data_IF_330001585172
#
_entry.id   IF_330001585172
#
_cell.length_a   1.000
_cell.length_b   1.000
_cell.length_c   1.000
_cell.angle_alpha   90.00
_cell.angle_beta   90.00
_cell.angle_gamma   90.00
#
_symmetry.space_group_name_H-M   'P 1'
#
loop_
_entity.id
_entity.type
_entity.pdbx_description
1 polymer ?
#
# COMPACT_ATOMS: atom_id res chain seq x y z
N UNK A 1 5.06 -27.69 -4.55
CA UNK A 1 3.43 -27.92 -5.00
C UNK A 1 3.28 -25.90 -5.64
N UNK A 2 3.31 -26.20 -6.24
CA UNK A 2 3.15 -24.57 -7.07
C UNK A 2 1.73 -24.46 -7.18
N UNK A 3 1.00 -24.26 -5.93
CA UNK A 3 -0.43 -23.76 -6.40
C UNK A 3 -1.01 -21.95 -7.33
N UNK A 4 -1.06 -22.69 -8.62
CA UNK A 4 -1.72 -21.67 -9.82
C UNK A 4 -2.75 -20.32 -8.63
N UNK A 5 -2.43 -19.71 -7.93
CA UNK A 5 -3.15 -19.03 -7.43
C UNK A 5 -3.53 -17.82 -8.48
N UNK A 6 -5.06 -18.33 -8.46
CA UNK A 6 -6.33 -18.14 -9.21
C UNK A 6 -6.62 -16.73 -8.92
N UNK A 7 -5.83 -15.74 -9.82
CA UNK A 7 -5.78 -14.02 -8.59
C UNK A 7 -7.51 -13.56 -9.10
N UNK A 8 -7.99 -14.38 -10.07
CA UNK A 8 -9.65 -13.44 -10.57
C UNK A 8 -10.87 -14.22 -9.41
N UNK A 9 -10.62 -15.08 -8.99
CA UNK A 9 -11.06 -15.99 -7.83
C UNK A 9 -11.04 -15.63 -6.86
N UNK A 10 -9.72 -14.99 -6.10
CA UNK A 10 -9.31 -14.31 -4.91
C UNK A 10 -10.09 -12.81 -5.32
N UNK A 11 -9.65 -12.51 -6.42
CA UNK A 11 -10.13 -11.02 -6.67
C UNK A 11 -11.50 -11.31 -6.11
N UNK A 12 -12.43 -11.95 -6.96
CA UNK A 12 -14.27 -12.21 -6.80
C UNK A 12 -14.25 -12.08 -5.41
N UNK A 13 -13.74 -12.79 -4.46
CA UNK A 13 -13.63 -13.45 -3.39
C UNK A 13 -13.82 -12.43 -1.98
N UNK A 14 -12.62 -11.30 -2.36
CA UNK A 14 -12.38 -9.94 -1.73
C UNK A 14 -13.64 -9.15 -1.56
N UNK A 15 -13.68 -9.29 -3.37
CA UNK A 15 -15.01 -8.04 -3.72
C UNK A 15 -16.21 -8.41 -2.73
N UNK A 16 -16.70 -9.59 -2.70
CA UNK A 16 -17.85 -9.96 -2.19
C UNK A 16 -17.32 -9.86 -0.80
N UNK A 17 -16.08 -9.99 -0.20
CA UNK A 17 -15.75 -10.14 1.19
C UNK A 17 -16.15 -8.67 1.87
N UNK A 18 -15.43 -7.29 0.92
CA UNK A 18 -15.79 -5.89 1.21
C UNK A 18 -17.09 -5.60 0.60
N UNK A 19 -18.17 -6.04 1.03
CA UNK A 19 -19.74 -5.96 0.60
C UNK A 19 -20.06 -5.88 -0.66
N UNK A 20 -19.50 -6.46 -1.59
CA UNK A 20 -19.81 -6.24 -2.90
C UNK A 20 -19.13 -5.31 -4.30
N UNK A 21 -19.34 -4.80 -5.04
CA UNK A 21 -18.62 -3.91 -6.74
C UNK A 21 -19.57 -2.58 -5.85
N UNK A 22 -20.33 -2.48 -5.51
CA UNK A 22 -21.26 -1.37 -4.80
C UNK A 22 -20.53 -0.79 -3.63
N UNK A 23 -20.04 -1.51 -2.85
CA UNK A 23 -19.12 -0.97 -1.50
C UNK A 23 -18.42 -0.68 -1.64
N UNK A 24 -17.71 -0.78 -2.61
CA UNK A 24 -16.46 -0.22 -2.96
C UNK A 24 -15.82 1.07 -3.79
N UNK A 25 -16.00 2.41 -3.41
CA UNK A 25 -15.50 3.78 -3.56
C UNK A 25 -13.75 3.58 -4.29
N UNK A 26 -12.97 3.45 -4.17
CA UNK A 26 -11.44 3.55 -4.42
C UNK A 26 -10.58 2.26 -4.12
N UNK A 27 -9.70 1.95 -4.74
CA UNK A 27 -8.94 0.53 -4.41
C UNK A 27 -7.30 1.96 -4.54
N UNK A 28 -6.60 1.46 -3.67
CA UNK A 28 -5.35 2.65 -3.49
C UNK A 28 -4.57 0.98 -3.86
N UNK A 29 -3.80 1.32 -5.06
CA UNK A 29 -2.56 0.23 -4.77
C UNK A 29 -1.01 0.83 -3.70
N UNK A 30 -0.69 -0.53 -3.23
CA UNK A 30 0.15 -0.72 -2.00
C UNK A 30 1.08 -1.99 -2.60
N UNK A 31 2.59 -1.99 -2.21
CA UNK A 31 2.95 -2.98 -2.42
C UNK A 31 2.79 -4.28 -1.65
N UNK A 32 2.17 -4.41 -0.76
CA UNK A 32 1.40 -5.56 0.44
C UNK A 32 0.52 -5.44 0.26
N UNK A 33 -0.41 -4.56 0.52
CA UNK A 33 -1.32 -4.57 1.13
C UNK A 33 -2.43 -4.22 -0.10
N UNK A 34 -4.24 -4.62 0.17
CA UNK A 34 -5.02 -3.51 -0.91
C UNK A 34 -5.38 -2.94 0.07
N UNK A 35 -5.75 -1.46 0.15
CA UNK A 35 -6.27 -0.56 0.66
C UNK A 35 -7.68 -0.32 -0.06
N UNK A 36 -8.59 -0.05 0.34
CA UNK A 36 -9.98 0.16 -0.12
C UNK A 36 -10.85 1.09 0.70
N UNK A 37 -11.07 2.09 0.18
CA UNK A 37 -12.41 3.23 0.87
C UNK A 37 -13.40 2.47 0.37
N UNK A 38 -13.92 1.99 1.26
CA UNK A 38 -15.84 1.48 1.49
C UNK A 38 -16.80 2.66 1.85
N UNK A 39 -18.08 2.33 1.03
CA UNK A 39 -19.26 3.38 1.41
C UNK A 39 -19.95 2.54 2.52
N UNK A 40 -19.77 1.67 2.69
CA UNK A 40 -20.69 1.22 4.07
C UNK A 40 -19.68 0.32 4.85
N UNK A 41 -18.92 0.73 5.74
CA UNK A 41 -17.79 -0.26 6.80
C UNK A 41 -18.94 -1.41 7.34
N UNK A 42 -19.88 -0.82 7.66
CA UNK A 42 -20.59 -2.20 8.29
C UNK A 42 -21.15 -3.87 6.66
N UNK A 43 -21.07 -3.64 5.74
CA UNK A 43 -21.23 -4.49 4.56
C UNK A 43 -20.35 -5.00 4.77
N UNK A 44 -18.70 -4.52 5.17
CA UNK A 44 -17.64 -5.69 5.54
C UNK A 44 -17.70 -7.11 6.04
N UNK A 45 -17.12 -7.93 5.49
CA UNK A 45 -16.83 -9.14 6.33
C UNK A 45 -16.20 -9.16 7.57
N UNK A 46 -16.56 -10.18 8.50
CA UNK A 46 -15.12 -9.82 9.61
C UNK A 46 -13.50 -10.63 8.58
N UNK A 47 -12.79 -10.03 9.88
CA UNK A 47 -11.29 -10.85 9.09
C UNK A 47 -10.82 -12.32 8.93
N UNK A 48 -12.04 -13.00 9.61
CA UNK A 48 -11.80 -14.27 9.56
C UNK A 48 -12.36 -14.56 8.09
N UNK A 49 -12.96 -13.92 7.45
CA UNK A 49 -13.48 -14.23 5.93
C UNK A 49 -12.33 -14.25 5.00
N UNK A 50 -11.71 -13.06 5.18
CA UNK A 50 -10.69 -12.62 4.64
C UNK A 50 -9.21 -13.77 4.71
N UNK A 51 -9.42 -14.00 5.53
CA UNK A 51 -7.68 -15.40 6.06
C UNK A 51 -8.35 -16.15 5.08
N UNK A 52 -9.70 -16.71 5.17
CA UNK A 52 -10.27 -18.14 4.21
C UNK A 52 -9.49 -17.88 2.93
N UNK A 53 -9.73 -16.73 2.36
CA UNK A 53 -9.67 -16.40 0.83
C UNK A 53 -8.28 -16.35 0.72
N UNK A 54 -7.11 -16.04 2.02
CA UNK A 54 -5.32 -15.85 1.65
C UNK A 54 -4.89 -14.98 2.40
N UNK A 55 -5.84 -14.03 2.37
CA UNK A 55 -5.34 -12.64 3.30
C UNK A 55 -4.19 -12.90 4.39
N UNK A 56 -3.59 -12.77 4.82
CA UNK A 56 -2.54 -12.42 6.08
C UNK A 56 -3.31 -12.21 6.96
N UNK A 57 -4.24 -10.69 6.84
CA UNK A 57 -4.99 -9.94 7.82
C UNK A 57 -5.93 -9.42 7.00
N UNK A 58 -7.31 -8.75 7.46
CA UNK A 58 -7.73 -7.43 7.32
C UNK A 58 -8.44 -6.88 8.23
N UNK A 59 -8.20 -5.35 8.24
CA UNK A 59 -9.18 -4.66 9.33
C UNK A 59 -9.70 -3.44 8.79
N UNK A 60 -10.18 -2.72 9.59
CA UNK A 60 -11.03 -1.67 9.06
C UNK A 60 -11.23 -0.36 10.00
N UNK A 61 -10.57 0.85 9.25
CA UNK A 61 -11.05 1.82 10.15
C UNK A 61 -11.90 3.01 9.88
N UNK A 62 -12.85 3.14 10.50
CA UNK A 62 -13.98 4.08 9.10
C UNK A 62 -14.54 3.46 8.51
N UNK A 63 -14.21 3.99 7.33
CA UNK A 63 -14.31 3.86 5.77
C UNK A 63 -13.24 3.05 5.17
N UNK A 64 -11.51 2.98 5.76
CA UNK A 64 -10.91 2.56 5.30
C UNK A 64 -10.49 0.68 5.61
N UNK A 65 -10.63 0.27 4.86
CA UNK A 65 -10.09 -1.24 4.57
C UNK A 65 -8.79 -1.45 4.02
N UNK A 66 -8.36 -2.39 5.04
CA UNK A 66 -6.82 -2.91 4.74
C UNK A 66 -6.88 -3.86 4.17
N UNK A 67 -6.67 -4.82 3.98
CA UNK A 67 -6.29 -6.57 2.98
C UNK A 67 -5.01 -6.69 3.09
N UNK A 68 -3.98 -7.18 3.91
CA UNK A 68 -2.60 -7.68 4.02
C UNK A 68 -2.36 -9.22 3.29
N UNK A 69 -1.92 -8.91 1.79
CA UNK A 69 -2.12 -10.56 0.88
C UNK A 69 -0.59 -10.72 0.87
N UNK A 70 0.30 -9.74 0.95
CA UNK A 70 2.47 -10.11 0.60
C UNK A 70 2.07 -9.62 -0.67
N UNK A 71 3.51 -10.16 -1.28
CA UNK A 71 3.84 -9.80 -2.69
C UNK A 71 3.30 -10.10 -3.75
N UNK A 72 1.87 -10.63 -3.71
CA UNK A 72 0.80 -10.99 -4.99
C UNK A 72 -0.34 -10.01 -5.40
N UNK A 73 0.13 -9.16 -3.92
CA UNK A 73 -0.68 -7.54 -4.15
C UNK A 73 -1.53 -7.67 -6.11
N UNK A 74 -0.26 -6.90 -6.65
CA UNK A 74 -0.19 -6.36 -7.70
C UNK A 74 -1.49 -7.47 -9.01
N UNK A 75 -1.50 -8.38 -8.66
CA UNK A 75 -1.98 -9.16 -9.47
C UNK A 75 -3.29 -9.78 -8.81
N UNK A 76 -3.59 -9.40 -7.70
CA UNK A 76 -5.14 -9.08 -7.20
C UNK A 76 -5.61 -7.85 -7.54
N UNK A 77 -4.77 -7.04 -7.51
CA UNK A 77 -5.82 -5.65 -7.65
C UNK A 77 -5.67 -5.59 -9.01
N UNK A 78 -5.30 -6.12 -10.34
CA UNK A 78 -5.09 -6.06 -11.55
C UNK A 78 -6.18 -6.79 -11.65
N UNK A 79 -6.89 -7.94 -11.00
CA UNK A 79 -8.24 -8.57 -11.46
C UNK A 79 -9.28 -7.91 -10.73
N UNK A 80 -9.04 -7.15 -9.58
CA UNK A 80 -9.99 -6.66 -9.11
C UNK A 80 -10.63 -5.34 -9.75
N UNK A 81 -9.59 -4.89 -10.61
CA UNK A 81 -9.53 -3.39 -10.92
C UNK A 81 -10.58 -4.24 -12.15
N UNK A 82 -9.83 -5.15 -12.83
CA UNK A 82 -10.91 -5.55 -14.27
C UNK A 82 -12.60 -6.09 -14.02
N UNK A 83 -12.34 -6.70 -12.78
CA UNK A 83 -14.18 -6.58 -12.66
C UNK A 83 -14.96 -5.58 -11.86
N UNK A 84 -14.34 -4.30 -11.28
CA UNK A 84 -14.66 -3.24 -10.18
C UNK A 84 -15.51 -2.24 -11.82
N UNK A 85 -14.63 -2.26 -13.39
CA UNK A 85 -14.76 -1.23 -14.32
C UNK A 85 -14.30 0.06 -13.89
N UNK A 86 -13.39 -0.43 -12.84
CA UNK A 86 -12.87 0.83 -12.83
C UNK A 86 -11.80 1.37 -13.70
N UNK A 87 -11.53 1.91 -14.21
CA UNK A 87 -10.54 2.69 -14.85
C UNK A 87 -9.14 2.49 -13.84
N UNK A 88 -7.96 2.46 -14.27
CA UNK A 88 -6.72 2.31 -13.19
C UNK A 88 -6.62 3.84 -13.81
N UNK A 89 -6.77 4.94 -12.47
CA UNK A 89 -6.40 5.94 -13.36
C UNK A 89 -5.46 6.44 -12.87
N UNK A 90 -4.43 5.53 -12.36
CA UNK A 90 -3.34 5.38 -11.56
C UNK A 90 -1.80 4.69 -12.06
N UNK A 91 -1.92 3.94 -13.34
CA UNK A 91 -1.45 3.43 -13.86
C UNK A 91 0.00 4.45 -13.17
N UNK A 92 0.87 3.95 -12.45
CA UNK A 92 2.52 4.52 -12.22
C UNK A 92 2.97 4.86 -13.10
N UNK A 93 3.28 3.94 -13.86
CA UNK A 93 3.40 3.79 -15.28
C UNK A 93 3.96 5.27 -15.84
N UNK A 94 2.89 6.20 -15.98
CA UNK A 94 3.06 7.45 -16.56
C UNK A 94 4.27 8.57 -16.25
N UNK A 95 4.84 8.35 -14.88
CA UNK A 95 5.60 9.25 -14.54
C UNK A 95 6.90 9.35 -14.91
N UNK A 96 7.44 9.05 -16.40
CA UNK A 96 8.32 8.92 -16.08
C UNK A 96 9.84 8.31 -15.07
N UNK A 97 9.58 7.62 -14.58
CA UNK A 97 10.23 8.08 -12.67
C UNK A 97 11.72 7.03 -13.32
N UNK A 98 12.66 7.70 -12.75
CA UNK A 98 13.89 7.81 -12.43
C UNK A 98 13.47 6.63 -11.05
N UNK A 99 14.83 5.95 -11.43
CA UNK A 99 15.00 4.84 -10.83
C UNK A 99 15.00 5.04 -9.05
N UNK A 100 15.04 6.75 -8.66
CA UNK A 100 14.69 6.81 -7.44
C UNK A 100 12.91 7.22 -7.38
N UNK A 101 12.57 8.12 -8.10
CA UNK A 101 11.25 8.26 -8.03
C UNK A 101 10.37 6.85 -7.88
N UNK A 102 10.46 5.71 -8.71
CA UNK A 102 10.25 4.22 -8.52
C UNK A 102 10.11 4.12 -6.82
N UNK A 103 11.43 3.99 -6.24
CA UNK A 103 11.75 3.65 -5.43
C UNK A 103 11.08 4.66 -4.26
N UNK A 104 10.84 5.79 -4.46
CA UNK A 104 10.03 7.03 -3.54
C UNK A 104 8.68 6.06 -3.71
N UNK A 105 8.20 6.21 -4.74
CA UNK A 105 6.72 5.54 -5.12
C UNK A 105 6.38 4.20 -4.13
N UNK A 106 7.16 3.62 -4.15
CA UNK A 106 6.81 2.05 -3.42
C UNK A 106 7.21 2.21 -1.66
N UNK A 107 7.95 3.03 -1.67
CA UNK A 107 8.25 4.00 -0.43
C UNK A 107 6.84 4.49 0.51
N UNK A 108 6.66 5.33 -0.41
CA UNK A 108 5.18 6.28 -0.27
C UNK A 108 4.30 5.47 -0.11
N UNK A 109 3.89 4.46 -0.32
CA UNK A 109 2.86 3.01 -0.69
C UNK A 109 3.02 2.24 1.14
N UNK A 110 4.34 1.67 1.13
CA UNK A 110 4.49 1.24 2.37
C UNK A 110 4.16 1.98 3.69
N UNK A 111 4.70 3.41 3.77
CA UNK A 111 3.86 4.47 4.44
C UNK A 111 2.85 4.94 5.01
N UNK A 112 1.87 4.43 3.27
CA UNK A 112 0.64 4.56 3.75
C UNK A 112 -0.39 5.64 3.55
N UNK A 113 0.30 5.76 2.07
CA UNK A 113 -0.49 6.90 1.41
C UNK A 113 -0.80 8.50 2.12
N UNK A 114 -1.12 9.66 1.38
CA UNK A 114 -1.01 11.00 2.05
C UNK A 114 -1.39 11.13 3.61
N UNK A 115 -2.42 10.18 4.08
CA UNK A 115 -3.17 10.80 4.64
C UNK A 115 -2.23 10.17 6.34
N UNK A 116 -1.91 8.90 5.94
CA UNK A 116 -0.67 8.65 6.77
C UNK A 116 0.35 9.67 7.66
N UNK A 117 1.25 10.15 6.15
CA UNK A 117 2.39 11.04 5.99
C UNK A 117 2.00 12.17 6.60
N UNK A 118 2.98 12.68 7.39
CA UNK A 118 2.65 13.77 8.12
C UNK A 118 3.86 15.13 8.06
N UNK A 119 5.36 14.31 7.68
CA UNK A 119 5.82 15.23 7.75
C UNK A 119 7.57 13.92 7.37
N UNK A 120 8.16 14.26 5.98
CA UNK A 120 9.55 13.74 5.33
C UNK A 120 10.59 14.19 5.42
N UNK A 121 11.75 14.12 6.29
CA UNK A 121 13.13 14.78 6.68
C UNK A 121 13.95 13.68 5.76
N UNK A 122 15.22 14.28 5.95
CA UNK A 122 16.81 13.52 5.76
C UNK A 122 17.17 13.96 7.11
N UNK A 123 18.44 12.25 7.08
CA UNK A 123 19.57 13.09 8.36
C UNK A 123 20.40 11.77 8.10
N UNK A 124 21.26 12.56 7.62
CA UNK A 124 22.63 11.68 7.10
C UNK A 124 22.06 10.48 5.83
N UNK A 125 22.16 9.17 5.94
CA UNK A 125 21.81 8.25 4.94
C UNK A 125 20.50 7.76 4.82
N UNK A 126 19.76 8.16 6.08
CA UNK A 126 18.54 7.67 6.45
C UNK A 126 17.47 8.95 6.01
N UNK A 127 15.85 8.21 5.69
CA UNK A 127 14.49 8.90 5.50
C UNK A 127 14.17 8.81 6.80
N UNK A 128 13.55 9.87 7.28
CA UNK A 128 13.05 10.27 8.59
C UNK A 128 11.33 10.73 8.21
N UNK A 129 10.99 9.91 9.05
CA UNK A 129 9.72 9.72 8.16
C UNK A 129 8.30 10.43 9.38
N UNK A 130 7.62 11.40 9.54
CA UNK A 130 6.57 11.17 10.61
C UNK A 130 5.09 10.71 10.19
N UNK A 131 5.14 9.72 10.69
CA UNK A 131 3.46 8.89 10.55
C UNK A 131 2.75 9.48 11.66
N UNK A 132 1.32 9.32 11.20
CA UNK A 132 0.35 9.82 12.34
C UNK A 132 -0.27 7.81 13.27
N UNK A 133 -0.20 6.79 12.24
CA UNK A 133 -0.30 5.63 12.99
C UNK A 133 1.05 4.67 12.33
N UNK A 134 2.10 4.48 12.91
CA UNK A 134 3.21 3.44 12.59
C UNK A 134 2.57 1.71 12.66
N UNK A 135 1.13 1.38 12.70
CA UNK A 135 0.30 0.30 12.04
C UNK A 135 0.35 0.01 10.80
N UNK A 136 -0.24 1.51 10.01
CA UNK A 136 -0.22 1.82 8.44
C UNK A 136 0.83 1.44 7.87
N UNK A 137 2.60 1.46 8.75
CA UNK A 137 3.61 1.45 8.03
C UNK A 137 4.03 -0.27 7.65
N UNK A 138 4.19 -1.13 6.51
CA UNK A 138 4.58 -2.08 6.24
C UNK A 138 5.72 -2.47 6.83
N UNK A 139 5.90 -3.48 7.34
CA UNK A 139 6.76 -4.37 7.93
C UNK A 139 7.90 -4.23 7.36
N UNK A 140 9.01 -4.29 8.44
CA UNK A 140 10.31 -4.45 7.58
C UNK A 140 10.96 -5.33 6.69
N UNK A 141 10.68 -6.79 7.48
CA UNK A 141 11.19 -7.71 6.60
C UNK A 141 10.12 -7.56 5.06
N UNK A 142 9.32 -6.93 5.09
CA UNK A 142 8.23 -6.47 3.57
C UNK A 142 8.87 -5.85 2.89
N UNK A 143 9.51 -4.33 3.39
CA UNK A 143 10.17 -3.52 2.48
C UNK A 143 11.42 -4.07 2.13
N UNK A 144 11.96 -4.80 2.78
CA UNK A 144 13.87 -5.32 2.13
C UNK A 144 13.51 -6.31 0.95
N UNK A 145 12.32 -7.05 0.85
CA UNK A 145 11.69 -8.08 -0.02
C UNK A 145 11.25 -7.43 -1.24
N UNK A 146 11.11 -5.81 -1.36
CA UNK A 146 10.50 -5.01 -2.35
C UNK A 146 12.05 -4.56 -3.32
N UNK A 147 12.92 -5.11 -2.49
CA UNK A 147 14.51 -4.68 -3.37
C UNK A 147 14.79 -2.89 -3.65
N UNK A 148 13.66 -2.19 -2.59
CA UNK A 148 14.10 -0.74 -3.48
C UNK A 148 15.24 -0.02 -2.62
N UNK A 149 16.36 -0.77 -2.06
CA UNK A 149 17.31 0.06 -1.52
C UNK A 149 17.47 0.17 0.64
N UNK A 150 16.15 -0.39 0.57
CA UNK A 150 15.77 -0.60 2.36
C UNK A 150 17.35 -0.99 2.79
N UNK A 151 18.30 -0.61 3.64
CA UNK A 151 19.23 -1.31 4.40
C UNK A 151 18.43 -1.83 5.68
N UNK A 152 18.17 -0.64 5.89
CA UNK A 152 17.88 -1.11 7.77
C UNK A 152 16.60 0.28 7.95
N UNK A 153 15.52 -0.12 9.11
CA UNK A 153 14.15 0.47 9.46
C UNK A 153 14.09 0.60 11.15
N UNK A 154 13.72 1.81 11.75
CA UNK A 154 13.40 1.44 13.28
C UNK A 154 12.41 2.59 13.16
N UNK A 155 11.47 1.78 14.12
CA UNK A 155 10.39 2.73 14.07
C UNK A 155 10.35 2.79 15.97
N UNK A 156 10.17 4.05 16.21
CA UNK A 156 10.09 4.67 16.92
C UNK A 156 8.73 5.93 17.60
N UNK A 157 7.96 5.46 18.47
CA UNK A 157 6.18 5.79 18.05
C UNK A 157 5.52 6.31 16.47
N UNK A 158 5.58 7.12 16.10
CA UNK A 158 5.24 7.96 15.01
C UNK A 158 6.05 8.09 14.00
N UNK A 159 7.35 7.59 14.60
CA UNK A 159 8.92 8.36 13.67
C UNK A 159 9.17 6.40 12.79
N UNK A 160 9.61 7.01 11.70
CA UNK A 160 10.09 5.72 11.13
C UNK A 160 11.33 6.00 10.34
N UNK A 161 12.41 5.64 11.02
CA UNK A 161 14.27 6.22 10.54
C UNK A 161 13.94 5.08 9.41
N UNK A 162 14.58 5.19 7.92
CA UNK A 162 14.89 4.26 6.76
C UNK A 162 16.19 4.82 6.06
N UNK A 163 17.26 3.46 6.65
CA UNK A 163 18.41 3.57 6.00
C UNK A 163 18.45 2.90 4.28
N UNK A 164 18.21 4.15 3.78
CA UNK A 164 18.09 3.95 2.00
C UNK A 164 19.64 4.28 1.00
N UNK A 165 19.89 3.53 0.23
CA UNK A 165 20.77 4.29 -0.83
C UNK A 165 20.02 5.66 -1.83
N UNK A 166 20.80 6.23 -1.52
CA UNK A 166 20.42 7.81 -2.29
C UNK A 166 19.52 8.51 -1.51
N UNK A 167 19.52 8.28 -0.15
CA UNK A 167 17.98 8.86 0.75
C UNK A 167 17.69 10.58 0.27
N UNK A 168 18.65 11.13 0.22
CA UNK A 168 18.39 12.33 -0.45
C UNK A 168 17.51 12.73 -1.28
N UNK A 169 17.70 12.05 -2.81
CA UNK A 169 16.90 11.85 -3.56
C UNK A 169 15.80 11.31 -3.81
N UNK A 170 15.68 10.31 -3.15
CA UNK A 170 14.45 9.63 -2.71
C UNK A 170 13.53 10.23 -1.63
N UNK A 171 14.02 10.96 -1.11
CA UNK A 171 13.65 11.89 -0.47
C UNK A 171 12.71 13.14 -0.87
N UNK A 172 13.49 13.57 -1.91
CA UNK A 172 13.03 14.83 -2.69
C UNK A 172 12.05 14.40 -3.41
N UNK A 173 12.06 13.38 -3.87
CA UNK A 173 10.98 12.52 -4.84
C UNK A 173 9.65 12.09 -3.90
N UNK A 174 9.27 11.47 -2.81
CA UNK A 174 8.51 11.38 -2.15
C UNK A 174 7.77 12.42 -1.54
N UNK A 175 8.84 13.59 -1.00
CA UNK A 175 8.54 14.91 -0.99
C UNK A 175 7.23 15.65 -2.58
N UNK A 176 7.52 14.97 -3.32
CA UNK A 176 6.82 15.79 -4.80
C UNK A 176 5.87 14.84 -5.00
N UNK A 177 5.94 13.43 -4.38
CA UNK A 177 4.12 12.90 -3.89
C UNK A 177 3.29 13.30 -3.33
N UNK A 178 3.77 13.95 -2.18
CA UNK A 178 3.55 14.22 -1.01
C UNK A 178 2.85 15.64 -1.67
N UNK A 179 3.57 16.44 -2.23
CA UNK A 179 2.39 17.74 -2.48
C UNK A 179 1.62 17.34 -3.65
N UNK A 180 2.06 16.59 -4.39
CA UNK A 180 0.35 16.53 -5.59
C UNK A 180 -0.27 15.87 -5.11
N UNK A 181 -0.51 14.85 -4.33
CA UNK A 181 -1.75 14.41 -3.41
C UNK A 181 -2.69 15.30 -2.60
N UNK A 182 -1.75 16.36 -2.30
CA UNK A 182 -2.39 17.12 -1.39
C UNK A 182 -3.33 18.33 -1.96
N UNK A 183 -3.23 18.57 -3.28
CA UNK A 183 -3.66 19.50 -4.10
C UNK A 183 -4.85 19.00 -4.88
#
# INVERSE_FOLDING_TARGET
MTVQHNFRNIADSYIEALGGKANIESLVNCATRIRVIVKDPAKMKPNFAFLRIGAISASLHGNFAQIVIGLDVPQVLEAMHSRLDLTISDSLDEYGLTPNGERARILYECLGLPDNIQRITVSGSAIIVQVADPEWVDPYDVMLQLNIGVKHLTKRGGQIRIEIDQATAVARELNRLLRQTRK
#
